data_IF_553023281064
#
_entry.id   IF_553023281064
#
_cell.length_a   1.000
_cell.length_b   1.000
_cell.length_c   1.000
_cell.angle_alpha   90.00
_cell.angle_beta   90.00
_cell.angle_gamma   90.00
#
_symmetry.space_group_name_H-M   'P 1'
#
loop_
_entity.id
_entity.type
_entity.pdbx_description
1 polymer ?
#
# COMPACT_ATOMS: atom_id res chain seq x y z
N UNK A 1 -4.29 -31.97 15.48
CA UNK A 1 -3.47 -31.06 14.71
C UNK A 1 -3.91 -30.10 13.65
N UNK A 2 -5.48 -30.25 13.39
CA UNK A 2 -6.39 -29.66 12.45
C UNK A 2 -7.04 -28.27 13.45
N UNK A 3 -7.43 -28.08 14.19
CA UNK A 3 -7.72 -27.24 14.82
C UNK A 3 -6.66 -25.80 14.79
N UNK A 4 -5.51 -25.68 15.65
CA UNK A 4 -4.55 -24.71 15.58
C UNK A 4 -4.59 -24.00 13.83
N UNK A 5 -4.55 -24.96 13.25
CA UNK A 5 -4.31 -25.08 11.96
C UNK A 5 -5.18 -23.96 11.40
N UNK A 6 -6.53 -24.19 11.65
CA UNK A 6 -7.77 -23.54 11.34
C UNK A 6 -8.03 -22.01 12.16
N UNK A 7 -7.20 -21.94 13.45
CA UNK A 7 -6.96 -20.87 14.50
C UNK A 7 -6.23 -19.78 13.52
N UNK A 8 -5.27 -20.40 13.19
CA UNK A 8 -4.03 -19.58 12.22
C UNK A 8 -4.24 -19.04 10.99
N UNK A 9 -4.76 -19.77 10.42
CA UNK A 9 -5.75 -19.72 9.15
C UNK A 9 -6.41 -18.18 9.27
N UNK A 10 -7.33 -18.07 10.40
CA UNK A 10 -8.17 -17.33 10.79
C UNK A 10 -7.70 -16.31 10.92
N UNK A 11 -6.74 -16.16 12.57
CA UNK A 11 -5.51 -14.93 12.51
C UNK A 11 -4.83 -13.99 11.05
N UNK A 12 -4.64 -15.20 10.71
CA UNK A 12 -4.04 -14.57 8.81
C UNK A 12 -4.88 -13.81 8.22
N UNK A 13 -5.80 -14.05 7.92
CA UNK A 13 -7.21 -14.00 7.35
C UNK A 13 -7.64 -12.61 7.92
N UNK A 14 -7.76 -12.16 9.05
CA UNK A 14 -7.87 -11.39 10.24
C UNK A 14 -6.61 -9.83 10.13
N UNK A 15 -5.46 -10.50 9.94
CA UNK A 15 -4.68 -9.41 10.09
C UNK A 15 -4.51 -9.09 8.21
N UNK A 16 -4.82 -10.10 7.34
CA UNK A 16 -4.21 -9.65 5.65
C UNK A 16 -5.83 -8.55 5.62
N UNK A 17 -6.78 -8.72 5.60
CA UNK A 17 -7.80 -8.00 5.67
C UNK A 17 -7.28 -6.24 5.38
N UNK A 18 -7.15 -5.94 6.27
CA UNK A 18 -6.82 -4.19 6.78
C UNK A 18 -5.76 -3.88 5.25
N UNK A 19 -4.75 -4.74 4.69
CA UNK A 19 -3.73 -4.72 4.18
C UNK A 19 -4.44 -4.88 2.58
N UNK A 20 -5.04 -5.82 2.47
CA UNK A 20 -5.38 -5.87 1.07
C UNK A 20 -5.47 -4.42 0.12
N UNK A 21 -6.22 -4.20 0.79
CA UNK A 21 -6.76 -2.40 -0.01
C UNK A 21 -5.37 -1.40 -0.37
N UNK A 22 -4.08 -1.66 0.67
CA UNK A 22 -3.08 -1.60 -0.13
C UNK A 22 -1.87 -2.24 -1.06
N UNK A 23 -2.56 -2.92 -1.41
CA UNK A 23 -1.69 -4.19 -2.15
C UNK A 23 -1.94 -4.43 -3.70
N UNK A 24 -1.34 -4.71 -5.13
CA UNK A 24 -2.00 -4.44 -6.50
C UNK A 24 -2.81 -5.77 -6.22
N UNK A 25 -4.22 -5.83 -7.48
CA UNK A 25 -4.42 -7.09 -7.32
C UNK A 25 -4.30 -8.63 -7.94
N UNK A 26 -2.91 -7.87 -8.61
CA UNK A 26 -2.08 -9.76 -8.48
C UNK A 26 -2.19 -10.34 -7.15
N UNK A 27 -1.74 -9.67 -6.18
CA UNK A 27 -1.72 -10.10 -4.58
C UNK A 27 -2.61 -10.54 -4.08
N UNK A 28 -3.67 -9.66 -4.57
CA UNK A 28 -5.12 -10.18 -3.65
C UNK A 28 -5.88 -11.77 -4.62
N UNK A 29 -5.99 -11.24 -5.87
CA UNK A 29 -6.05 -12.39 -6.23
C UNK A 29 -5.97 -13.60 -6.04
N UNK A 30 -4.32 -13.21 -6.18
CA UNK A 30 -3.28 -14.86 -5.98
C UNK A 30 -3.50 -15.47 -4.96
N UNK A 31 -3.83 -14.53 -3.64
CA UNK A 31 -4.00 -15.09 -2.26
C UNK A 31 -5.28 -15.58 -2.06
N UNK A 32 -6.67 -15.34 -3.00
CA UNK A 32 -7.83 -16.03 -2.95
C UNK A 32 -7.63 -17.29 -3.67
N UNK A 33 -6.69 -17.18 -4.58
CA UNK A 33 -6.56 -18.73 -5.44
C UNK A 33 -6.23 -19.73 -4.28
N UNK A 34 -5.28 -19.11 -3.79
CA UNK A 34 -4.72 -19.69 -2.99
C UNK A 34 -5.35 -20.61 -1.30
N UNK A 35 -6.36 -19.87 -1.15
CA UNK A 35 -7.23 -20.17 -0.19
C UNK A 35 -8.22 -20.58 -0.82
N UNK A 36 -8.83 -20.29 -1.90
CA UNK A 36 -9.94 -21.43 -2.62
C UNK A 36 -8.91 -22.95 -3.12
N UNK A 37 -8.36 -23.48 -3.54
CA UNK A 37 -6.97 -24.62 -3.44
C UNK A 37 -7.24 -25.24 -1.96
N UNK A 38 -6.59 -24.68 -1.29
CA UNK A 38 -6.61 -24.84 0.40
C UNK A 38 -8.03 -25.29 0.97
N UNK A 39 -8.90 -24.64 0.45
CA UNK A 39 -10.28 -25.60 0.92
C UNK A 39 -11.02 -26.25 -0.07
N UNK A 40 -10.65 -26.14 -1.23
CA UNK A 40 -10.86 -27.72 -1.57
C UNK A 40 -10.44 -28.84 -1.46
N UNK A 41 -8.81 -28.90 -0.85
CA UNK A 41 -8.03 -29.86 -0.43
C UNK A 41 -8.89 -30.20 0.64
N UNK A 42 -9.19 -29.34 1.81
CA UNK A 42 -9.85 -29.94 2.97
C UNK A 42 -10.57 -30.46 2.50
N UNK A 43 -12.06 -30.08 1.88
CA UNK A 43 -13.18 -30.67 1.69
C UNK A 43 -13.31 -31.94 0.86
N UNK A 44 -12.23 -31.70 0.01
CA UNK A 44 -11.75 -33.36 -0.58
C UNK A 44 -12.00 -34.47 0.83
N UNK A 45 -10.56 -33.86 1.40
CA UNK A 45 -9.99 -34.62 2.43
C UNK A 45 -10.95 -35.56 3.58
N UNK A 46 -12.54 -34.57 3.55
CA UNK A 46 -13.82 -35.03 4.46
C UNK A 46 -14.30 -35.89 3.74
N UNK A 47 -14.41 -35.39 2.26
CA UNK A 47 -16.09 -36.68 1.67
C UNK A 47 -15.73 -37.47 1.05
N UNK A 48 -14.02 -37.46 0.51
CA UNK A 48 -14.23 -39.19 -0.37
C UNK A 48 -13.71 -39.84 1.08
N UNK A 49 -14.84 -40.78 0.71
CA UNK A 49 -14.37 -42.15 1.37
C UNK A 49 -13.60 -43.05 1.10
N UNK A 50 -13.15 -43.47 -0.28
CA UNK A 50 -12.06 -44.12 -0.91
C UNK A 50 -11.24 -43.78 -0.33
N UNK A 51 -10.10 -44.16 0.54
CA UNK A 51 -8.47 -44.19 1.01
C UNK A 51 -7.69 -44.14 -0.81
N UNK A 52 -7.73 -44.85 -1.40
CA UNK A 52 -6.90 -44.62 -2.70
C UNK A 52 -7.04 -43.39 -3.54
N UNK A 53 -8.59 -42.80 -3.73
CA UNK A 53 -8.53 -41.77 -4.68
C UNK A 53 -8.12 -40.58 -3.40
N UNK A 54 -8.97 -40.40 -2.26
CA UNK A 54 -8.58 -39.55 -1.07
C UNK A 54 -6.72 -39.02 -0.84
N UNK A 55 -6.10 -40.01 -1.28
CA UNK A 55 -4.78 -39.82 -1.28
C UNK A 55 -3.81 -39.23 -2.14
N UNK A 56 -4.55 -40.11 -3.36
CA UNK A 56 -4.59 -39.55 -4.62
C UNK A 56 -4.36 -37.66 -5.04
N UNK A 57 -6.36 -37.66 -4.62
CA UNK A 57 -6.45 -36.32 -4.57
C UNK A 57 -5.53 -35.44 -3.55
N UNK A 58 -5.44 -35.42 -2.30
CA UNK A 58 -4.59 -34.84 -1.32
C UNK A 58 -3.39 -34.84 -1.83
N UNK A 59 -2.02 -36.01 -2.62
CA UNK A 59 -1.20 -35.76 -3.37
C UNK A 59 -1.28 -34.50 -4.44
N UNK A 60 -1.97 -34.76 -5.44
CA UNK A 60 -2.25 -33.37 -6.33
C UNK A 60 -2.82 -32.14 -6.04
N UNK A 61 -3.49 -32.24 -5.09
CA UNK A 61 -4.01 -30.93 -4.01
C UNK A 61 -2.57 -30.20 -3.64
N UNK A 62 -2.01 -31.07 -2.82
CA UNK A 62 -1.28 -30.05 -2.00
C UNK A 62 0.39 -30.25 -2.82
N UNK A 63 0.87 -30.20 -4.10
CA UNK A 63 1.52 -30.01 -4.90
C UNK A 63 1.01 -28.70 -5.88
N UNK A 64 -0.37 -28.55 -6.01
CA UNK A 64 -0.77 -27.71 -6.91
C UNK A 64 -1.11 -26.40 -5.46
N UNK A 65 -1.33 -26.39 -4.61
CA UNK A 65 -1.09 -25.48 -3.34
C UNK A 65 0.34 -24.96 -3.31
N UNK A 66 1.04 -25.80 -3.25
CA UNK A 66 2.67 -25.63 -2.80
C UNK A 66 3.03 -24.24 -4.32
N UNK A 67 2.33 -24.79 -5.63
CA UNK A 67 2.65 -24.22 -6.43
C UNK A 67 2.01 -22.66 -6.40
N UNK A 68 0.78 -22.61 -6.10
CA UNK A 68 -0.09 -21.38 -6.20
C UNK A 68 0.25 -20.26 -4.56
N UNK A 69 1.30 -20.69 -3.80
CA UNK A 69 1.95 -20.26 -2.32
C UNK A 69 2.95 -19.48 -3.43
N UNK A 70 3.50 -20.51 -3.23
CA UNK A 70 5.29 -19.95 -4.30
C UNK A 70 4.35 -18.97 -5.68
N UNK A 71 3.75 -18.61 -6.43
CA UNK A 71 3.16 -17.60 -6.94
C UNK A 71 2.62 -16.78 -6.35
N UNK A 72 1.71 -16.96 -5.89
CA UNK A 72 1.67 -15.42 -4.57
C UNK A 72 2.82 -14.62 -3.69
N UNK A 73 4.09 -15.76 -2.87
CA UNK A 73 5.18 -14.87 -2.86
C UNK A 73 5.64 -14.27 -3.84
N UNK A 74 6.17 -14.74 -4.92
CA UNK A 74 6.52 -13.95 -6.27
C UNK A 74 5.83 -12.80 -6.44
N UNK A 75 4.47 -12.63 -6.35
CA UNK A 75 3.25 -11.33 -6.97
C UNK A 75 4.04 -10.36 -5.55
N UNK A 76 3.48 -10.83 -4.31
CA UNK A 76 3.95 -10.05 -3.49
C UNK A 76 5.18 -9.29 -3.12
N UNK A 77 6.64 -10.47 -4.03
CA UNK A 77 7.64 -9.80 -4.01
C UNK A 77 7.92 -8.57 -5.04
N UNK A 78 7.55 -9.08 -6.23
CA UNK A 78 7.13 -8.01 -7.17
C UNK A 78 6.67 -6.63 -6.94
N UNK A 79 5.04 -6.49 -6.25
CA UNK A 79 4.65 -5.93 -5.57
C UNK A 79 5.32 -4.61 -5.24
N UNK A 80 6.26 -4.99 -4.07
CA UNK A 80 7.01 -4.55 -2.68
C UNK A 80 7.81 -3.68 -3.53
N UNK A 81 8.89 -4.97 -4.37
CA UNK A 81 9.90 -4.12 -5.13
C UNK A 81 9.16 -3.12 -6.15
N UNK A 82 7.98 -2.85 -6.39
CA UNK A 82 7.72 -2.10 -7.45
C UNK A 82 7.16 -0.44 -6.79
N UNK A 83 6.71 -1.14 -5.30
CA UNK A 83 6.45 0.67 -4.24
C UNK A 83 8.22 0.47 -4.02
N UNK A 84 8.98 0.16 -3.41
CA UNK A 84 10.44 0.71 -3.20
C UNK A 84 10.97 1.04 -4.51
N UNK A 85 10.69 0.92 -5.39
CA UNK A 85 11.35 1.63 -6.64
C UNK A 85 10.45 3.27 -7.03
N UNK A 86 9.42 3.18 -6.54
CA UNK A 86 8.62 4.04 -7.66
C UNK A 86 9.30 5.20 -6.44
N UNK A 87 9.48 4.85 -4.65
CA UNK A 87 9.92 5.92 -3.59
C UNK A 87 11.14 6.12 -3.91
N UNK A 88 12.09 5.34 -4.32
CA UNK A 88 13.72 6.06 -4.60
C UNK A 88 13.67 6.52 -5.89
N UNK A 89 12.68 6.59 -7.05
CA UNK A 89 12.72 7.14 -8.16
C UNK A 89 11.72 8.70 -7.73
N UNK A 90 11.47 8.96 -6.38
CA UNK A 90 10.65 10.25 -6.04
C UNK A 90 12.22 11.08 -6.11
N UNK A 91 11.50 12.40 -6.50
CA UNK A 91 12.34 13.66 -6.89
C UNK A 91 11.55 14.87 -6.54
N UNK A 92 11.49 15.43 -5.54
CA UNK A 92 10.73 16.77 -5.42
C UNK A 92 11.97 17.91 -5.86
N UNK A 93 10.96 18.51 -6.57
CA UNK A 93 11.61 20.07 -6.91
C UNK A 93 10.38 21.01 -6.81
N UNK A 94 11.27 21.81 -5.89
CA UNK A 94 10.64 23.40 -5.32
C UNK A 94 10.07 23.74 -6.56
N UNK A 95 8.59 24.11 -6.25
CA UNK A 95 7.83 25.68 -7.43
C UNK A 95 8.56 26.40 -7.29
N UNK A 96 8.33 26.88 -8.01
CA UNK A 96 8.54 28.78 -7.85
C UNK A 96 6.99 29.97 -7.56
N UNK A 97 6.93 29.96 -6.25
CA UNK A 97 5.88 30.51 -5.77
C UNK A 97 5.64 31.63 -6.31
N UNK A 98 6.23 32.39 -6.73
CA UNK A 98 6.09 33.58 -7.44
C UNK A 98 5.81 33.68 -9.03
N UNK A 99 5.18 32.59 -9.58
CA UNK A 99 4.68 31.96 -11.07
C UNK A 99 3.29 31.63 -10.30
N UNK A 100 3.32 30.87 -9.16
CA UNK A 100 1.91 30.48 -8.73
C UNK A 100 0.93 31.59 -8.13
N UNK A 101 -0.65 31.31 -8.74
CA UNK A 101 -1.04 32.98 -8.46
C UNK A 101 -1.88 32.23 -7.16
N UNK A 102 -2.76 33.35 -6.59
CA UNK A 102 -3.55 33.20 -4.84
C UNK A 102 -4.64 32.30 -5.83
N UNK A 103 -4.87 31.23 -4.59
CA UNK A 103 -5.58 29.80 -5.05
C UNK A 103 -5.74 28.74 -3.85
N UNK A 104 -6.62 27.92 -4.35
CA UNK A 104 -6.27 26.53 -3.76
C UNK A 104 -6.32 25.18 -4.35
N UNK A 105 -5.06 24.57 -3.92
CA UNK A 105 -4.69 23.92 -5.13
C UNK A 105 -5.17 22.38 -4.82
N UNK A 106 -5.17 21.39 -5.38
CA UNK A 106 -5.28 19.70 -5.11
C UNK A 106 -4.41 19.02 -5.75
N UNK A 107 -3.59 18.72 -4.97
CA UNK A 107 -2.54 17.60 -5.55
C UNK A 107 -2.89 15.81 -4.99
N UNK A 108 -1.81 14.94 -5.66
CA UNK A 108 -2.46 13.96 -5.16
C UNK A 108 -0.98 13.47 -5.54
N UNK A 109 -0.53 12.15 -4.80
CA UNK A 109 0.71 11.11 -5.32
C UNK A 109 0.55 9.74 -4.73
N UNK A 110 0.46 8.72 -5.52
CA UNK A 110 0.20 7.08 -4.72
C UNK A 110 1.38 6.63 -5.31
N UNK A 111 1.59 5.69 -4.29
CA UNK A 111 3.05 5.08 -4.86
C UNK A 111 2.69 3.46 -4.69
N UNK A 112 1.48 3.32 -4.12
CA UNK A 112 0.86 1.71 -3.93
C UNK A 112 0.67 1.50 -2.22
N UNK A 113 1.54 1.92 -1.66
CA UNK A 113 1.40 1.12 -0.23
C UNK A 113 1.04 2.40 0.40
N UNK A 114 1.57 3.83 -0.16
CA UNK A 114 1.62 4.90 0.46
C UNK A 114 0.65 5.78 -0.77
N UNK A 115 -0.74 6.74 -0.33
CA UNK A 115 -1.30 7.81 -1.07
C UNK A 115 -1.71 8.84 -0.45
N UNK A 116 -1.52 10.42 -0.92
CA UNK A 116 -1.64 10.96 0.04
C UNK A 116 -1.64 12.11 -1.06
N UNK A 117 -3.39 13.08 -0.84
CA UNK A 117 -4.11 13.73 -1.50
C UNK A 117 -4.13 14.90 -0.28
N UNK A 118 -3.43 16.06 -0.78
CA UNK A 118 -3.48 17.44 -0.47
C UNK A 118 -3.90 18.60 -0.77
N UNK A 119 -4.47 19.92 -0.17
CA UNK A 119 -4.99 21.09 -0.58
C UNK A 119 -3.89 21.87 -0.30
N UNK A 120 -3.52 22.66 -1.42
CA UNK A 120 -2.41 23.66 -0.96
C UNK A 120 -3.01 24.86 -1.34
N UNK A 121 -3.19 25.90 -0.17
CA UNK A 121 -3.19 27.61 -0.08
C UNK A 121 -2.43 28.53 -0.23
N UNK A 122 -2.35 29.54 -1.57
CA UNK A 122 -1.40 30.11 -2.25
C UNK A 122 -1.91 31.09 -1.64
N UNK A 123 -1.40 32.49 -1.36
CA UNK A 123 -1.56 34.11 -0.97
C UNK A 123 -0.69 34.81 -1.07
N UNK A 124 -0.57 35.56 -1.95
CA UNK A 124 0.57 36.70 -1.72
C UNK A 124 1.85 36.15 -1.90
N UNK A 125 2.09 34.93 -2.71
CA UNK A 125 2.98 34.22 -3.26
C UNK A 125 3.63 33.40 -2.01
N UNK A 126 2.93 33.25 -1.32
CA UNK A 126 3.34 32.25 -0.02
C UNK A 126 2.19 30.92 0.16
N UNK A 127 2.55 30.10 0.41
CA UNK A 127 2.27 28.66 1.11
C UNK A 127 1.32 29.16 2.38
N UNK A 128 0.14 29.57 2.48
CA UNK A 128 -0.36 29.77 3.77
C UNK A 128 -1.35 28.77 4.87
N UNK A 129 -1.57 27.62 4.23
CA UNK A 129 -2.05 26.50 4.31
C UNK A 129 -2.30 25.22 3.95
N UNK A 130 -1.88 23.84 4.68
CA UNK A 130 -1.55 22.56 3.75
C UNK A 130 -2.53 21.66 4.92
N UNK A 131 -3.45 21.70 3.91
CA UNK A 131 -4.58 20.75 4.42
C UNK A 131 -4.53 19.12 3.69
N UNK A 132 -4.22 17.83 4.66
CA UNK A 132 -4.28 16.53 4.24
C UNK A 132 -5.71 16.04 4.11
N UNK A 133 -6.07 15.89 2.98
CA UNK A 133 -7.51 15.56 2.67
C UNK A 133 -7.52 14.23 2.63
N UNK A 134 -6.66 13.38 2.26
CA UNK A 134 -6.54 11.88 2.20
C UNK A 134 -4.83 11.46 2.48
N UNK A 135 -4.52 10.46 3.63
CA UNK A 135 -3.47 9.70 3.86
C UNK A 135 -3.35 8.55 3.93
N UNK A 136 -3.43 7.13 3.03
CA UNK A 136 -3.80 5.95 3.27
C UNK A 136 -2.15 5.48 3.29
N UNK A 137 -2.00 4.79 4.43
CA UNK A 137 -0.82 4.50 5.09
C UNK A 137 -0.88 3.32 6.07
N UNK A 138 0.18 2.32 5.65
CA UNK A 138 -0.14 0.83 6.81
C UNK A 138 0.69 1.47 8.57
N UNK A 139 1.26 2.10 8.31
CA UNK A 139 2.20 2.89 9.91
C UNK A 139 1.92 4.27 10.37
N UNK A 140 0.38 4.78 10.18
CA UNK A 140 -0.69 5.80 10.95
C UNK A 140 0.09 7.29 10.82
N UNK A 141 -0.55 7.81 11.00
CA UNK A 141 -0.46 9.06 10.67
C UNK A 141 0.86 9.90 11.08
N UNK A 142 2.17 9.70 11.82
CA UNK A 142 3.04 10.36 11.76
C UNK A 142 3.43 11.27 10.74
N UNK A 143 3.89 11.06 9.19
CA UNK A 143 4.52 11.76 8.97
C UNK A 143 3.54 13.06 8.88
N UNK A 144 2.04 13.27 8.87
CA UNK A 144 1.26 14.38 8.40
C UNK A 144 1.41 15.63 9.18
N UNK A 145 2.30 15.50 10.50
CA UNK A 145 2.69 16.93 10.55
C UNK A 145 4.08 17.48 10.14
N UNK A 146 4.50 16.83 8.83
CA UNK A 146 5.31 17.76 7.92
C UNK A 146 4.91 18.52 7.22
N UNK A 147 3.67 19.11 7.02
CA UNK A 147 2.88 20.34 6.38
C UNK A 147 3.09 21.46 7.20
N UNK A 148 3.09 21.13 8.50
CA UNK A 148 3.87 22.14 10.02
C UNK A 148 5.09 22.87 9.19
N UNK A 149 5.67 22.22 8.74
CA UNK A 149 7.42 22.52 8.74
C UNK A 149 7.56 22.98 7.16
N UNK A 150 6.69 22.69 6.06
CA UNK A 150 6.65 23.02 4.85
C UNK A 150 6.08 24.45 4.72
N UNK A 151 4.68 25.06 6.02
CA UNK A 151 4.30 26.83 5.77
C UNK A 151 5.25 27.21 6.68
N UNK A 152 5.95 26.88 7.71
CA UNK A 152 6.90 27.45 8.35
C UNK A 152 8.19 28.25 7.54
N UNK A 153 8.54 27.17 6.85
CA UNK A 153 9.55 27.00 6.11
C UNK A 153 9.44 27.71 4.28
N UNK A 154 8.34 27.72 4.19
CA UNK A 154 8.01 28.04 2.83
C UNK A 154 8.77 27.13 1.68
N UNK A 155 8.43 26.05 1.88
CA UNK A 155 9.25 24.97 1.02
C UNK A 155 8.75 24.13 1.01
N UNK A 156 8.18 23.29 -0.40
CA UNK A 156 7.73 21.94 -0.07
C UNK A 156 8.51 20.76 0.62
N UNK A 157 9.64 21.11 0.35
CA UNK A 157 10.85 20.13 0.61
C UNK A 157 11.64 20.45 1.89
N UNK A 158 11.38 19.33 2.67
CA UNK A 158 12.07 19.61 4.13
C UNK A 158 12.26 18.60 4.77
N UNK A 159 12.94 18.48 5.90
CA UNK A 159 13.34 17.19 6.46
C UNK A 159 12.02 16.38 6.59
N UNK A 160 12.51 14.61 6.11
CA UNK A 160 11.12 14.08 6.79
C UNK A 160 11.44 13.79 7.98
N UNK A 161 9.94 13.22 8.42
CA UNK A 161 9.35 12.93 9.89
C UNK A 161 10.49 11.62 10.22
N UNK A 162 11.38 11.46 11.52
CA UNK A 162 12.05 10.07 11.25
C UNK A 162 11.03 8.74 11.90
N UNK A 163 11.28 7.96 10.98
CA UNK A 163 10.46 6.62 10.86
C UNK A 163 8.88 6.79 10.39
N UNK A 164 9.29 8.09 9.33
CA UNK A 164 7.69 8.17 8.66
C UNK A 164 8.36 8.92 7.14
N UNK A 165 9.80 8.63 6.74
CA UNK A 165 10.49 8.78 5.94
C UNK A 165 9.50 8.90 4.14
N UNK A 166 8.98 7.36 3.94
CA UNK A 166 8.19 7.39 2.67
C UNK A 166 7.07 7.71 2.77
N UNK A 167 6.71 7.99 3.74
CA UNK A 167 4.88 9.03 4.01
C UNK A 167 5.57 10.51 3.72
N UNK A 168 6.03 11.07 4.56
CA UNK A 168 6.90 12.29 4.29
C UNK A 168 6.98 12.46 2.63
N UNK A 169 8.22 11.73 2.09
CA UNK A 169 8.76 12.18 0.45
C UNK A 169 6.83 11.73 -0.31
N UNK A 170 6.03 11.11 -0.11
CA UNK A 170 4.83 11.48 -0.77
C UNK A 170 3.76 12.50 -0.53
N UNK A 171 4.07 13.33 0.53
CA UNK A 171 3.17 13.92 0.94
C UNK A 171 3.80 15.59 0.50
N UNK A 172 5.15 15.33 0.09
CA UNK A 172 6.11 16.37 -0.29
C UNK A 172 6.02 16.25 -1.99
N UNK A 173 5.89 15.23 -2.60
CA UNK A 173 5.53 15.32 -3.82
C UNK A 173 4.34 15.79 -4.30
N UNK A 174 2.81 15.35 -3.22
CA UNK A 174 1.99 15.72 -3.71
C UNK A 174 1.07 17.52 -3.54
N UNK A 175 2.09 17.79 -2.53
CA UNK A 175 2.11 19.16 -2.08
C UNK A 175 3.20 19.31 -3.90
N UNK A 176 4.19 19.52 -4.33
CA UNK A 176 4.54 19.78 -5.52
C UNK A 176 3.28 19.75 -6.65
N UNK A 177 2.81 18.17 -6.87
CA UNK A 177 1.14 18.45 -7.93
C UNK A 177 0.90 19.08 -7.69
N UNK A 178 0.65 19.90 -6.42
CA UNK A 178 -0.73 20.35 -6.36
C UNK A 178 -0.51 22.14 -6.79
N UNK A 179 1.11 21.94 -6.76
CA UNK A 179 1.52 23.55 -7.07
C UNK A 179 2.10 23.75 -8.34
N UNK A 180 2.39 22.53 -8.79
CA UNK A 180 2.71 22.80 -10.40
C UNK A 180 1.22 22.30 -11.38
N UNK A 181 0.33 22.41 -10.63
CA UNK A 181 -0.75 22.23 -11.77
C UNK A 181 -1.25 23.86 -12.27
N UNK A 182 -0.57 24.53 -13.42
CA UNK A 182 -0.87 25.70 -13.92
C UNK A 182 -2.06 25.05 -14.68
#
# INVERSE_FOLDING_TARGET
MSGIFFLACIAHLLFAIPVLNARSIAVVSSGIFAFAVAILLITLCHVTKDKKKKMLWHRILSVVLLLVVGIHLVTYFVDFNQYKNKIQEIRIGEPDLSKVSNGTYIGEYNVGYIDAKVQVKVEDKRITDIQILEHKTERGKKAEKIVDAMVDQQKIHVDAVTGATNSSLVIEKACENALRQE
#
